data_IF_151470397132
#
_entry.id   IF_151470397132
#
_cell.length_a   1.000
_cell.length_b   1.000
_cell.length_c   1.000
_cell.angle_alpha   90.00
_cell.angle_beta   90.00
_cell.angle_gamma   90.00
#
_symmetry.space_group_name_H-M   'P 1'
#
loop_
_entity.id
_entity.type
_entity.pdbx_description
1 polymer ?
#
# COMPACT_ATOMS: atom_id res chain seq x y z
N UNK A 1 21.19 -25.06 10.44
CA UNK A 1 21.89 -24.34 9.85
C UNK A 1 21.10 -23.49 8.78
N UNK A 2 20.14 -24.84 7.57
CA UNK A 2 19.98 -24.84 6.33
C UNK A 2 18.71 -23.27 6.66
N UNK A 3 17.64 -23.34 7.43
CA UNK A 3 16.71 -22.53 7.79
C UNK A 3 17.68 -20.91 7.98
N UNK A 4 18.11 -20.55 8.71
CA UNK A 4 18.63 -19.45 8.95
C UNK A 4 18.97 -18.70 7.44
N UNK A 5 19.63 -19.54 6.81
CA UNK A 5 19.61 -18.74 5.65
C UNK A 5 18.92 -18.93 4.63
N UNK A 6 17.94 -19.60 4.95
CA UNK A 6 16.33 -19.32 3.96
C UNK A 6 15.35 -18.45 4.23
N UNK A 7 15.92 -17.87 5.77
CA UNK A 7 14.45 -16.83 6.25
C UNK A 7 15.42 -15.71 5.93
N UNK A 8 16.75 -15.79 6.33
CA UNK A 8 17.49 -14.03 5.32
C UNK A 8 16.70 -14.11 4.12
N UNK A 9 16.98 -15.14 3.23
CA UNK A 9 16.48 -14.68 1.40
C UNK A 9 15.57 -14.21 2.06
N UNK A 10 14.20 -14.89 2.62
CA UNK A 10 13.05 -14.54 2.54
C UNK A 10 13.06 -12.92 3.30
N UNK A 11 13.67 -12.60 4.15
CA UNK A 11 13.51 -11.56 4.86
C UNK A 11 14.19 -10.06 4.24
N UNK A 12 14.90 -10.30 2.98
CA UNK A 12 15.65 -9.82 1.94
C UNK A 12 14.87 -9.71 0.74
N UNK A 13 14.27 -10.51 0.59
CA UNK A 13 12.82 -10.48 -0.56
C UNK A 13 11.85 -9.94 0.15
N UNK A 14 11.34 -9.86 1.30
CA UNK A 14 10.27 -8.42 1.91
C UNK A 14 10.91 -6.99 1.87
N UNK A 15 12.38 -7.02 2.06
CA UNK A 15 12.92 -5.90 2.20
C UNK A 15 12.70 -5.43 0.48
N UNK A 16 12.77 -6.14 -0.36
CA UNK A 16 12.75 -5.39 -1.44
C UNK A 16 11.37 -5.30 -2.24
N UNK A 17 10.35 -6.20 -1.67
CA UNK A 17 9.24 -5.93 -1.94
C UNK A 17 8.25 -4.60 -1.69
N UNK A 18 8.89 -4.37 0.13
CA UNK A 18 8.02 -3.21 0.84
C UNK A 18 8.82 -2.28 -0.07
N UNK A 19 10.13 -2.35 -0.26
CA UNK A 19 10.61 -0.86 -0.99
C UNK A 19 9.81 -0.30 -2.53
N UNK A 20 9.38 -2.38 -3.09
CA UNK A 20 8.52 -1.49 -4.51
C UNK A 20 7.41 -1.20 -3.77
N UNK A 21 6.83 -1.47 -2.98
CA UNK A 21 5.76 -0.58 -2.66
C UNK A 21 5.69 0.47 -2.03
N UNK A 22 6.79 0.98 -1.37
CA UNK A 22 7.45 2.29 -1.22
C UNK A 22 7.22 3.32 -2.31
N UNK A 23 8.32 2.80 -3.28
CA UNK A 23 8.15 3.61 -5.17
C UNK A 23 6.36 3.46 -5.56
N UNK A 24 5.74 2.63 -5.76
CA UNK A 24 4.70 2.77 -5.68
C UNK A 24 3.50 3.39 -4.91
N UNK A 25 3.94 3.98 -3.82
CA UNK A 25 3.19 4.94 -3.01
C UNK A 25 3.61 6.65 -3.76
N UNK A 26 5.15 6.16 -3.57
CA UNK A 26 5.18 7.59 -4.11
C UNK A 26 4.89 8.04 -5.43
N UNK A 27 4.88 7.32 -6.26
CA UNK A 27 4.06 7.02 -7.73
C UNK A 27 2.67 7.49 -7.67
N UNK A 28 2.28 7.20 -6.34
CA UNK A 28 0.34 7.61 -6.55
C UNK A 28 0.39 8.45 -6.09
N UNK A 29 1.32 9.30 -4.77
CA UNK A 29 1.56 10.59 -4.28
C UNK A 29 1.51 11.67 -5.87
N UNK A 30 2.90 11.44 -6.52
CA UNK A 30 2.67 12.58 -7.81
C UNK A 30 1.28 12.34 -9.32
N UNK A 31 1.14 10.84 -8.95
CA UNK A 31 -0.27 11.30 -9.32
C UNK A 31 -0.93 11.52 -9.74
N UNK A 32 -1.72 11.66 -8.25
CA UNK A 32 -2.64 12.54 -7.66
C UNK A 32 -2.15 13.68 -7.30
N UNK A 33 -1.18 14.32 -7.29
CA UNK A 33 -1.07 15.72 -7.24
C UNK A 33 -1.06 16.32 -8.64
N UNK A 34 -0.62 15.70 -9.71
CA UNK A 34 -1.47 15.78 -11.30
C UNK A 34 -2.30 15.89 -11.92
N UNK A 35 -3.31 15.55 -11.19
CA UNK A 35 -4.45 14.87 -11.32
C UNK A 35 -4.88 14.02 -12.51
N UNK A 36 -4.04 12.76 -12.71
CA UNK A 36 -4.03 11.86 -13.59
C UNK A 36 -4.80 10.08 -13.46
N UNK A 37 -5.68 10.08 -13.11
CA UNK A 37 -6.75 9.41 -12.93
C UNK A 37 -6.09 7.90 -13.38
N UNK A 38 -5.89 7.64 -14.71
CA UNK A 38 -5.26 6.23 -15.31
C UNK A 38 -3.87 6.00 -14.63
N UNK A 39 -3.26 6.92 -14.31
CA UNK A 39 -1.95 6.69 -13.22
C UNK A 39 -2.25 5.93 -12.08
N UNK A 40 -3.26 6.86 -11.57
CA UNK A 40 -3.79 5.97 -10.08
C UNK A 40 -4.25 4.95 -10.30
N UNK A 41 -5.47 4.70 -11.19
CA UNK A 41 -5.79 3.13 -11.54
C UNK A 41 -4.67 2.46 -11.89
N UNK A 42 -3.88 2.12 -12.46
CA UNK A 42 -2.65 1.38 -13.36
C UNK A 42 -1.87 0.88 -11.35
N UNK A 43 -1.63 2.06 -10.74
CA UNK A 43 -0.97 1.91 -9.43
C UNK A 43 -1.16 1.25 -8.42
N UNK A 44 -2.83 1.36 -8.35
CA UNK A 44 -3.53 0.23 -7.50
C UNK A 44 -3.25 -0.91 -7.89
N UNK A 45 -3.72 -1.19 -9.11
CA UNK A 45 -3.35 -2.91 -9.98
C UNK A 45 -2.29 -3.09 -9.46
N UNK A 46 -1.03 -2.48 -9.95
CA UNK A 46 0.03 -2.89 -8.95
C UNK A 46 0.27 -3.54 -7.52
N UNK A 47 -0.12 -2.35 -6.82
CA UNK A 47 -0.02 -1.96 -5.42
C UNK A 47 -0.96 -3.91 -4.89
N UNK A 48 -2.01 -3.95 -5.52
CA UNK A 48 -2.81 -4.67 -5.00
C UNK A 48 -2.15 -6.54 -5.50
N UNK A 49 -1.52 -6.34 -6.52
CA UNK A 49 -0.46 -7.68 -6.47
C UNK A 49 0.51 -8.11 -5.57
N UNK A 50 1.01 -7.20 -5.76
CA UNK A 50 1.98 -6.91 -4.45
C UNK A 50 2.18 -7.00 -3.51
N UNK A 51 0.87 -6.67 -2.57
CA UNK A 51 0.27 -6.80 -1.39
C UNK A 51 -0.04 -8.58 -1.44
N UNK A 52 -0.47 -8.67 -1.81
CA UNK A 52 -1.03 -10.21 -2.42
C UNK A 52 0.30 -11.05 -2.18
N UNK A 53 1.83 -11.04 -2.77
CA UNK A 53 2.95 -11.44 -2.60
C UNK A 53 3.37 -11.76 -1.07
N UNK A 54 3.21 -9.70 -0.77
CA UNK A 54 3.60 -9.28 0.45
C UNK A 54 3.21 -10.98 1.93
N UNK A 55 1.93 -10.85 1.16
CA UNK A 55 1.16 -11.85 2.29
C UNK A 55 1.99 -13.10 2.57
N UNK A 56 2.11 -13.84 1.09
CA UNK A 56 2.81 -14.85 0.85
C UNK A 56 3.91 -15.13 1.32
N UNK A 57 5.48 -14.50 1.21
CA UNK A 57 6.12 -13.92 1.86
C UNK A 57 6.13 -14.08 3.63
N UNK A 58 5.50 -13.56 3.77
CA UNK A 58 5.25 -13.50 5.78
C UNK A 58 4.68 -14.60 6.21
N UNK A 59 3.63 -15.09 5.22
CA UNK A 59 3.07 -16.83 5.67
C UNK A 59 4.14 -18.10 5.71
N UNK A 60 5.44 -17.65 4.21
CA UNK A 60 6.46 -18.40 4.19
C UNK A 60 7.40 -18.09 5.51
N UNK A 61 7.52 -16.69 5.47
CA UNK A 61 8.64 -16.11 6.68
C UNK A 61 8.16 -17.20 8.10
N UNK A 62 6.93 -17.54 8.36
CA UNK A 62 6.49 -17.46 9.78
C UNK A 62 6.65 -18.99 9.65
N UNK A 63 6.32 -19.63 8.65
CA UNK A 63 6.14 -21.23 8.82
C UNK A 63 8.04 -21.97 8.87
N UNK A 64 9.00 -20.81 8.44
CA UNK A 64 10.05 -21.05 8.30
C UNK A 64 10.89 -20.82 9.72
N UNK A 65 10.29 -19.57 10.53
CA UNK A 65 10.73 -19.27 11.70
C UNK A 65 10.21 -20.46 12.59
N UNK A 66 8.83 -21.22 12.91
CA UNK A 66 8.12 -21.37 13.28
C UNK A 66 8.86 -23.10 13.34
N UNK A 67 9.28 -23.81 12.03
CA UNK A 67 10.33 -24.75 11.50
C UNK A 67 11.35 -24.30 12.37
N UNK A 68 12.32 -23.29 12.77
CA UNK A 68 13.78 -23.00 13.19
C UNK A 68 13.32 -23.09 14.53
N UNK A 69 12.25 -22.60 15.65
CA UNK A 69 12.23 -22.49 16.95
C UNK A 69 11.48 -24.31 16.96
N UNK A 70 11.06 -24.39 16.37
CA UNK A 70 9.96 -25.64 16.86
C UNK A 70 9.06 -25.37 17.55
N UNK A 71 8.67 -26.56 18.45
CA UNK A 71 7.65 -26.29 19.85
C UNK A 71 8.12 -25.47 21.18
N UNK A 72 9.05 -24.99 20.87
CA UNK A 72 10.21 -24.03 22.07
C UNK A 72 8.84 -22.81 22.32
N UNK A 73 8.35 -22.67 23.59
CA UNK A 73 7.35 -21.30 23.40
C UNK A 73 8.84 -20.27 23.82
N UNK A 74 9.62 -20.05 23.16
CA UNK A 74 10.51 -18.82 23.19
C UNK A 74 11.00 -18.19 21.85
N UNK A 75 11.19 -17.06 21.60
CA UNK A 75 11.06 -16.04 20.39
C UNK A 75 10.61 -16.60 18.85
N UNK A 76 9.86 -15.81 18.87
CA UNK A 76 9.29 -15.46 17.06
C UNK A 76 10.05 -14.61 16.45
N UNK A 77 10.24 -13.85 16.91
CA UNK A 77 10.67 -12.15 16.51
C UNK A 77 12.05 -12.40 15.63
N UNK A 78 12.70 -11.20 14.82
CA UNK A 78 13.91 -11.29 14.15
C UNK A 78 15.02 -11.30 15.28
N UNK A 79 14.57 -10.44 16.40
CA UNK A 79 15.31 -10.05 17.29
C UNK A 79 16.40 -11.91 18.14
N UNK A 80 14.81 -12.41 18.15
CA UNK A 80 15.31 -13.85 18.85
C UNK A 80 16.29 -14.56 17.65
N UNK A 81 15.61 -14.21 16.47
CA UNK A 81 16.79 -15.25 15.35
C UNK A 81 18.28 -14.38 15.19
N UNK A 82 18.66 -13.28 15.76
CA UNK A 82 19.88 -13.14 16.20
C UNK A 82 20.75 -13.52 17.15
N UNK A 83 19.69 -13.92 18.48
CA UNK A 83 20.12 -13.79 19.74
C UNK A 83 20.68 -15.86 19.77
N UNK A 84 20.01 -16.18 18.91
CA UNK A 84 20.22 -17.79 18.74
C UNK A 84 21.57 -17.75 17.78
N UNK A 85 21.67 -17.46 16.65
CA UNK A 85 21.95 -17.74 15.52
C UNK A 85 23.97 -16.60 15.83
N UNK A 86 23.43 -15.39 16.52
CA UNK A 86 24.34 -14.50 16.58
C UNK A 86 25.21 -14.02 15.13
N UNK A 87 23.82 -14.06 14.13
CA UNK A 87 24.18 -13.48 12.98
C UNK A 87 23.45 -11.72 13.16
N UNK A 88 24.24 -11.00 12.75
CA UNK A 88 23.81 -9.52 12.44
C UNK A 88 22.66 -9.03 11.30
N UNK A 89 22.59 -9.77 10.52
CA UNK A 89 22.02 -9.18 9.07
C UNK A 89 20.59 -9.57 9.65
N UNK A 90 20.39 -10.59 10.71
CA UNK A 90 18.97 -10.52 10.89
C UNK A 90 18.30 -9.21 11.56
N UNK A 91 19.67 -8.38 12.58
CA UNK A 91 19.17 -7.03 12.96
C UNK A 91 19.18 -5.81 11.83
N UNK A 92 19.69 -5.87 11.07
CA UNK A 92 20.16 -4.98 9.80
C UNK A 92 18.82 -4.82 8.79
N UNK A 93 18.42 -6.05 9.17
CA UNK A 93 17.53 -6.44 8.21
C UNK A 93 16.05 -5.80 8.97
N UNK A 94 15.92 -6.40 9.96
CA UNK A 94 14.86 -5.86 10.35
C UNK A 94 14.77 -4.27 11.25
N UNK A 95 16.02 -3.54 11.12
CA UNK A 95 15.91 -1.82 11.35
C UNK A 95 15.62 -1.70 9.42
N UNK A 96 15.90 -2.16 8.66
CA UNK A 96 15.44 -1.52 7.41
C UNK A 96 13.88 -1.72 7.19
N UNK A 97 13.29 -2.91 7.64
CA UNK A 97 11.77 -3.36 7.51
C UNK A 97 10.81 -2.55 8.26
N UNK A 98 11.96 -1.93 9.51
CA UNK A 98 10.62 -1.32 10.38
C UNK A 98 10.98 0.16 9.68
N UNK A 99 11.65 0.96 9.15
CA UNK A 99 12.41 2.09 8.45
C UNK A 99 11.02 2.06 7.17
N UNK A 100 11.43 1.39 6.45
CA UNK A 100 10.32 1.15 5.10
C UNK A 100 8.90 1.03 5.52
N UNK A 101 8.39 0.06 6.61
CA UNK A 101 7.25 0.22 7.24
C UNK A 101 6.42 1.50 7.78
N UNK A 102 7.44 2.41 8.27
CA UNK A 102 7.06 3.45 8.87
C UNK A 102 7.03 4.52 7.73
N UNK A 103 7.80 4.51 6.80
CA UNK A 103 7.87 5.75 5.34
C UNK A 103 6.36 5.08 4.80
N UNK A 104 5.98 3.75 4.44
CA UNK A 104 4.86 3.42 3.93
C UNK A 104 3.50 3.52 4.30
N UNK A 105 3.60 3.45 5.68
CA UNK A 105 2.55 4.19 6.60
C UNK A 105 2.65 5.56 6.78
N UNK A 106 3.53 6.59 6.63
CA UNK A 106 3.62 8.09 6.44
C UNK A 106 2.81 8.66 4.98
N UNK A 107 3.64 7.79 3.99
CA UNK A 107 3.20 7.92 2.69
C UNK A 107 1.84 7.83 2.03
N UNK A 108 1.63 6.53 2.78
CA UNK A 108 -0.22 5.97 2.48
C UNK A 108 -0.80 6.70 2.99
N UNK A 109 -0.65 7.56 4.37
CA UNK A 109 -1.97 8.35 4.89
C UNK A 109 -1.71 9.81 4.26
N UNK A 110 -0.65 10.33 3.91
CA UNK A 110 -0.40 11.16 2.91
C UNK A 110 -1.05 11.34 1.79
N UNK A 111 -1.28 9.95 0.89
CA UNK A 111 -1.90 9.79 -0.47
C UNK A 111 -3.29 10.04 0.03
N UNK A 112 -3.82 9.68 1.57
CA UNK A 112 -5.13 9.50 1.89
C UNK A 112 -5.53 10.66 1.64
N UNK A 113 -5.05 11.52 2.66
CA UNK A 113 -5.52 13.32 2.93
C UNK A 113 -5.25 14.01 1.52
N UNK A 114 -4.53 13.84 0.76
CA UNK A 114 -4.44 14.43 -0.71
C UNK A 114 -5.57 13.81 -1.60
N UNK A 115 -6.13 12.40 -1.38
CA UNK A 115 -7.20 12.45 -2.21
C UNK A 115 -8.46 12.85 -1.51
N UNK A 116 -8.96 12.67 -0.15
CA UNK A 116 -10.05 12.95 0.68
C UNK A 116 -10.00 14.97 0.45
N UNK A 117 -8.85 15.43 0.02
CA UNK A 117 -9.12 17.13 0.19
C UNK A 117 -9.40 17.08 -1.59
N UNK A 118 -9.05 16.24 -2.42
CA UNK A 118 -9.29 17.05 -4.04
C UNK A 118 -10.96 16.73 -4.02
N UNK A 119 -11.35 15.22 -3.62
CA UNK A 119 -12.68 14.82 -3.48
C UNK A 119 -13.71 15.72 -2.73
N UNK A 120 -13.30 16.77 -1.53
CA UNK A 120 -14.10 17.65 -0.90
C UNK A 120 -13.55 18.81 -1.99
N UNK A 121 -13.20 19.43 -2.76
CA UNK A 121 -12.94 20.61 -3.84
C UNK A 121 -13.91 19.83 -4.90
N UNK A 122 -13.86 18.75 -5.50
CA UNK A 122 -14.71 18.48 -6.16
C UNK A 122 -16.30 18.73 -6.37
N UNK A 123 -16.44 18.25 -4.49
CA UNK A 123 -17.61 18.34 -4.11
C UNK A 123 -18.17 20.02 -3.75
N UNK A 124 -17.40 20.47 -3.46
CA UNK A 124 -18.05 22.04 -3.58
C UNK A 124 -17.99 22.43 -4.81
N UNK A 125 -17.16 22.67 -5.96
CA UNK A 125 -16.79 22.77 -7.35
C UNK A 125 -18.74 22.49 -8.16
N UNK A 126 -18.67 20.84 -7.66
CA UNK A 126 -20.01 20.72 -7.95
C UNK A 126 -21.45 21.43 -7.49
N UNK A 127 -21.15 21.99 -6.15
CA UNK A 127 -22.32 22.78 -5.82
C UNK A 127 -22.61 23.88 -6.17
N UNK A 128 -21.46 24.15 -6.16
CA UNK A 128 -21.17 25.53 -6.65
C UNK A 128 -22.17 25.71 -8.39
N UNK A 129 -21.85 24.63 -8.89
CA UNK A 129 -22.33 24.67 -10.50
C UNK A 129 -23.78 24.19 -10.37
N UNK A 130 -24.07 23.46 -9.49
CA UNK A 130 -25.84 23.60 -8.85
C UNK A 130 -26.19 24.47 -8.22
N UNK A 131 -25.66 25.23 -7.73
CA UNK A 131 -26.40 26.57 -7.11
C UNK A 131 -26.39 28.07 -8.72
N UNK A 132 -25.81 28.02 -8.71
CA UNK A 132 -25.62 28.92 -10.10
C UNK A 132 -26.53 28.45 -11.11
N UNK A 133 -27.11 27.37 -10.94
CA UNK A 133 -28.07 27.29 -11.88
C UNK A 133 -27.76 26.84 -13.68
N UNK A 134 -26.52 25.87 -13.83
CA UNK A 134 -26.17 25.21 -14.27
C UNK A 134 -26.69 23.90 -14.52
N UNK A 135 -28.50 23.55 -14.79
CA UNK A 135 -29.36 22.59 -14.88
C UNK A 135 -29.79 22.15 -16.45
N UNK A 136 -28.84 22.17 -17.29
CA UNK A 136 -28.63 22.19 -19.04
C UNK A 136 -28.78 20.77 -19.11
N UNK A 137 -30.36 20.56 -18.95
CA UNK A 137 -31.13 19.46 -19.68
C UNK A 137 -31.92 18.60 -18.53
N UNK A 138 -33.38 19.70 -18.78
CA UNK A 138 -34.54 18.83 -18.46
C UNK A 138 -35.00 19.14 -19.82
N UNK A 139 -35.13 18.68 -21.04
CA UNK A 139 -36.38 18.77 -22.43
C UNK A 139 -37.94 18.45 -21.74
N UNK A 140 -38.66 19.58 -21.06
CA UNK A 140 -39.24 20.31 -21.38
C UNK A 140 -40.01 20.34 -22.79
N UNK A 141 -40.83 19.05 -23.40
CA UNK A 141 -41.00 19.20 -24.24
C UNK A 141 -42.75 19.13 -23.95
N UNK A 142 -43.24 20.05 -23.24
CA UNK A 142 -44.84 19.95 -23.59
C UNK A 142 -45.37 20.81 -24.92
N UNK A 143 -46.46 20.54 -25.24
CA UNK A 143 -47.32 21.59 -26.53
C UNK A 143 -46.67 21.12 -27.64
N UNK A 144 -47.90 20.81 -28.36
CA UNK A 144 -48.34 21.18 -30.07
C UNK A 144 -48.28 19.98 -30.81
N UNK A 145 -49.44 19.38 -31.15
CA UNK A 145 -50.88 19.60 -31.71
C UNK A 145 -52.04 18.56 -31.67
N UNK A 146 -53.38 18.73 -31.99
CA UNK A 146 -54.38 18.34 -32.52
C UNK A 146 -54.04 17.74 -33.97
N UNK A 147 -54.61 16.41 -34.43
CA UNK A 147 -55.52 15.81 -35.55
C UNK A 147 -56.06 14.75 -35.06
#
# INVERSE_FOLDING_TARGET
MRNSEQILKILDEQVRSYSRLYELLKGEKEAIVSFDPPSVEALAKEKDSLVLQLRLLEEERKRLVDAFFGDEKGGRSISDLHAVTGDKRFLELRSRLLSLLQGIGELNELNRLLIERASLHLRASSAFFQSIGMDTASPSHAVSREA
#
